data_IF_223941277184
#
_entry.id   IF_223941277184
#
_cell.length_a   1.000
_cell.length_b   1.000
_cell.length_c   1.000
_cell.angle_alpha   90.00
_cell.angle_beta   90.00
_cell.angle_gamma   90.00
#
_symmetry.space_group_name_H-M   'P 1'
#
loop_
_entity.id
_entity.type
_entity.pdbx_description
1 polymer ?
#
# COMPACT_ATOMS: atom_id res chain seq x y z
N UNK A 1 16.15 12.59 21.58
CA UNK A 1 15.19 12.71 21.02
C UNK A 1 14.22 11.73 21.44
N UNK A 2 12.78 11.88 22.01
CA UNK A 2 12.09 10.91 22.52
C UNK A 2 11.17 10.22 21.34
N UNK A 3 10.48 9.27 21.33
CA UNK A 3 9.67 8.52 20.89
C UNK A 3 8.78 9.57 20.69
N UNK A 4 7.85 10.84 21.36
CA UNK A 4 7.05 11.25 21.35
C UNK A 4 7.23 12.55 20.38
N UNK A 5 8.90 12.63 20.05
CA UNK A 5 9.21 13.77 19.19
C UNK A 5 9.04 13.43 17.30
N UNK A 6 9.37 11.97 17.10
CA UNK A 6 9.00 10.94 16.14
C UNK A 6 7.82 10.93 15.72
N UNK A 7 7.00 10.70 16.73
CA UNK A 7 5.79 10.13 16.57
C UNK A 7 4.32 10.97 16.45
N UNK A 8 4.64 12.09 16.30
CA UNK A 8 3.65 13.11 15.72
C UNK A 8 2.41 12.97 15.05
N UNK A 9 2.00 12.17 15.43
CA UNK A 9 0.59 11.55 14.49
C UNK A 9 1.23 10.82 13.43
N UNK A 10 2.70 10.31 13.43
CA UNK A 10 3.15 9.59 12.58
C UNK A 10 2.85 7.80 12.72
N UNK A 11 1.61 7.05 11.95
CA UNK A 11 1.07 6.14 12.37
C UNK A 11 2.04 5.28 11.34
N UNK A 12 2.81 5.45 10.64
CA UNK A 12 4.20 4.50 10.00
C UNK A 12 5.34 4.57 10.35
N UNK A 13 5.23 5.81 11.72
CA UNK A 13 6.90 5.42 12.31
C UNK A 13 6.52 4.84 13.02
N UNK A 14 5.65 4.81 13.77
CA UNK A 14 5.31 3.85 15.20
C UNK A 14 5.35 2.20 14.65
N UNK A 15 4.78 2.21 13.46
CA UNK A 15 4.90 0.54 12.89
C UNK A 15 6.34 0.66 12.27
N UNK A 16 7.41 1.11 12.10
CA UNK A 16 8.63 0.91 11.76
C UNK A 16 9.57 1.07 13.09
N UNK A 17 8.87 1.61 14.24
CA UNK A 17 9.88 2.01 15.27
C UNK A 17 9.72 0.05 16.05
N UNK A 18 8.20 -0.19 15.79
CA UNK A 18 8.10 -1.78 16.64
C UNK A 18 8.83 -2.57 15.39
N UNK A 19 8.44 -2.60 14.19
CA UNK A 19 8.84 -3.61 13.37
C UNK A 19 10.51 -3.90 13.43
N UNK A 20 11.36 -2.95 13.60
CA UNK A 20 12.68 -2.91 14.29
C UNK A 20 13.28 -3.52 15.05
N UNK A 21 12.34 -3.95 16.41
CA UNK A 21 12.52 -4.09 17.60
C UNK A 21 12.81 -5.28 17.80
N UNK A 22 14.11 -5.91 18.63
CA UNK A 22 14.98 -7.01 18.66
C UNK A 22 13.60 -7.57 19.63
N UNK A 23 14.16 -9.49 20.04
CA UNK A 23 13.50 -9.88 21.18
C UNK A 23 14.57 -9.39 22.27
N UNK A 24 13.75 -9.00 23.30
CA UNK A 24 14.12 -8.20 24.22
C UNK A 24 13.94 -7.15 24.57
N UNK A 25 14.17 -6.21 23.49
CA UNK A 25 14.18 -5.04 23.53
C UNK A 25 13.04 -4.41 24.01
N UNK A 26 12.98 -3.11 24.78
CA UNK A 26 12.38 -2.74 26.04
C UNK A 26 12.12 -1.04 25.50
N UNK A 27 10.95 -0.49 24.89
CA UNK A 27 11.03 1.19 24.53
C UNK A 27 10.12 1.61 25.07
N UNK A 28 9.92 2.79 25.45
CA UNK A 28 8.76 4.03 25.71
C UNK A 28 8.67 4.35 24.51
N UNK A 29 7.51 4.32 24.07
CA UNK A 29 6.94 4.60 22.85
C UNK A 29 6.33 6.03 22.70
N UNK A 30 5.47 6.10 23.73
CA UNK A 30 4.87 7.46 24.06
C UNK A 30 5.44 8.20 25.95
N UNK A 31 5.22 8.80 26.05
CA UNK A 31 5.05 9.23 27.39
C UNK A 31 4.29 8.52 28.20
N UNK A 32 3.54 7.78 27.64
CA UNK A 32 2.25 6.68 28.67
C UNK A 32 2.16 5.46 28.11
N UNK A 33 3.34 5.14 27.50
CA UNK A 33 3.12 3.86 26.90
C UNK A 33 4.66 3.24 26.65
N UNK A 34 4.84 1.78 27.14
CA UNK A 34 5.74 1.60 26.79
C UNK A 34 5.68 -0.27 26.02
N UNK A 35 6.92 -0.55 25.31
CA UNK A 35 6.49 -2.00 24.90
C UNK A 35 7.69 -2.96 24.98
N UNK A 36 7.36 -3.60 25.22
CA UNK A 36 8.49 -4.69 25.07
C UNK A 36 8.27 -6.02 23.99
N UNK A 37 9.33 -6.43 22.98
CA UNK A 37 9.41 -6.69 21.97
C UNK A 37 9.85 -8.62 22.88
N UNK A 38 8.18 -9.66 23.05
CA UNK A 38 9.33 -10.86 23.26
C UNK A 38 9.51 -11.70 22.25
N UNK A 39 8.98 -12.06 21.30
CA UNK A 39 9.50 -12.18 20.36
C UNK A 39 9.49 -11.93 18.90
N UNK A 40 9.80 -12.29 17.52
CA UNK A 40 9.84 -11.71 16.17
C UNK A 40 8.23 -11.53 15.89
N UNK A 41 8.14 -9.74 15.88
CA UNK A 41 6.47 -9.66 15.72
C UNK A 41 5.33 -9.63 17.23
N UNK A 42 5.82 -9.90 18.08
CA UNK A 42 5.33 -10.36 19.42
C UNK A 42 5.70 -9.60 20.48
N UNK A 43 4.85 -8.63 21.14
CA UNK A 43 4.99 -7.68 22.11
C UNK A 43 4.25 -7.72 23.19
N UNK A 44 4.66 -7.14 24.01
CA UNK A 44 3.43 -6.70 25.71
C UNK A 44 3.97 -5.59 25.72
N UNK A 45 2.79 -4.81 25.51
CA UNK A 45 2.49 -3.42 25.74
C UNK A 45 1.67 -2.92 26.52
N UNK A 46 2.45 -2.21 27.46
CA UNK A 46 1.91 -1.53 28.79
C UNK A 46 1.58 0.04 28.33
N UNK A 47 -0.27 0.30 28.73
CA UNK A 47 -1.15 1.59 28.25
C UNK A 47 -1.11 2.02 29.48
N UNK A 48 -1.69 3.49 29.83
CA UNK A 48 -2.73 4.05 31.19
C UNK A 48 -3.39 3.11 31.86
N UNK A 49 -3.44 2.11 32.78
CA UNK A 49 -4.21 1.34 33.12
C UNK A 49 -4.33 -0.32 32.39
N UNK A 50 -3.89 -0.45 31.93
CA UNK A 50 -4.05 -1.34 31.14
C UNK A 50 -2.67 -2.26 30.71
N UNK A 51 -2.36 -3.48 30.71
CA UNK A 51 -1.16 -4.47 29.99
C UNK A 51 -1.94 -5.02 28.82
N UNK A 52 -1.44 -5.28 27.62
CA UNK A 52 -1.79 -6.21 26.34
C UNK A 52 -0.21 -7.35 26.75
N UNK A 53 -0.34 -8.44 26.65
CA UNK A 53 0.46 -9.75 26.49
C UNK A 53 0.51 -10.04 25.16
N UNK A 54 2.34 -10.40 24.76
CA UNK A 54 1.68 -11.33 23.49
C UNK A 54 0.85 -11.05 22.52
N UNK A 55 0.50 -9.76 22.37
CA UNK A 55 -0.31 -9.24 20.96
C UNK A 55 1.05 -9.11 19.95
N UNK A 56 0.25 -9.47 18.78
CA UNK A 56 1.41 -8.93 17.24
C UNK A 56 1.43 -7.68 16.99
N UNK A 57 2.16 -7.62 16.07
CA UNK A 57 2.69 -6.02 16.02
C UNK A 57 1.51 -5.09 15.30
N UNK A 58 0.83 -5.48 14.72
CA UNK A 58 -0.19 -4.38 14.38
C UNK A 58 -1.34 -4.06 15.45
N UNK A 59 -1.93 -4.93 16.44
CA UNK A 59 -2.61 -4.66 17.74
C UNK A 59 -1.75 -3.90 18.40
N UNK A 60 -0.28 -4.44 18.43
CA UNK A 60 0.35 -3.43 19.24
C UNK A 60 0.50 -2.04 18.80
N UNK A 61 0.86 -1.88 17.74
CA UNK A 61 0.51 -0.66 17.21
C UNK A 61 -0.57 0.21 17.18
N UNK A 62 -1.96 -0.27 17.08
CA UNK A 62 -3.52 0.45 17.36
C UNK A 62 -3.18 0.54 18.25
N UNK A 63 -2.77 0.10 19.90
CA UNK A 63 -3.10 -0.19 21.05
C UNK A 63 -2.20 1.16 21.41
N UNK A 64 -1.27 1.56 21.42
CA UNK A 64 -0.17 2.64 21.46
C UNK A 64 -0.68 4.24 20.96
N UNK A 65 -1.05 3.85 19.70
CA UNK A 65 -1.95 4.79 18.71
C UNK A 65 -3.31 5.60 19.23
N UNK A 66 -4.10 4.96 20.49
CA UNK A 66 -5.31 4.99 20.67
C UNK A 66 -5.37 4.93 22.04
N UNK A 67 -4.22 4.65 22.73
CA UNK A 67 -3.69 4.89 24.13
C UNK A 67 -4.72 3.73 24.86
N UNK A 68 -5.38 2.57 24.08
CA UNK A 68 -6.59 1.92 24.95
C UNK A 68 -6.39 0.22 23.92
N UNK A 69 -6.35 -0.73 25.08
CA UNK A 69 -6.84 -2.08 24.73
C UNK A 69 -7.27 -1.91 23.26
N UNK A 70 -7.24 -2.93 21.82
CA UNK A 70 -7.39 -3.30 21.10
C UNK A 70 -7.88 -4.36 20.23
N UNK A 71 -8.84 -4.76 19.93
CA UNK A 71 -8.89 -6.14 19.50
C UNK A 71 -9.24 -5.31 17.87
N UNK A 72 -8.47 -6.39 16.90
CA UNK A 72 -7.99 -6.94 15.41
C UNK A 72 -8.09 -8.52 15.05
N UNK A 73 -9.24 -8.36 14.62
CA UNK A 73 -9.33 -9.36 13.71
C UNK A 73 -8.05 -9.68 12.90
N UNK A 74 -7.55 -11.08 12.99
CA UNK A 74 -6.14 -11.24 12.03
C UNK A 74 -6.61 -11.75 10.90
N UNK A 75 -7.87 -11.98 10.56
CA UNK A 75 -8.45 -12.89 9.34
C UNK A 75 -9.06 -11.51 8.22
N UNK A 76 -9.46 -10.20 8.82
CA UNK A 76 -10.06 -9.46 7.91
C UNK A 76 -9.83 -8.01 8.71
N UNK A 77 -8.81 -7.85 8.20
CA UNK A 77 -8.43 -6.42 8.63
C UNK A 77 -8.49 -5.71 7.74
N UNK A 78 -9.18 -4.27 8.21
CA UNK A 78 -9.45 -3.06 7.19
C UNK A 78 -8.27 -2.19 7.58
N UNK A 79 -7.44 -1.75 6.69
CA UNK A 79 -6.68 -1.18 6.46
C UNK A 79 -6.44 0.62 6.62
N UNK A 80 -7.88 1.04 6.09
CA UNK A 80 -8.16 2.05 6.00
C UNK A 80 -8.47 3.00 7.16
N UNK A 81 -8.56 1.74 8.55
CA UNK A 81 -8.56 2.28 10.26
C UNK A 81 -7.32 2.61 10.72
N UNK A 82 -6.15 1.77 10.02
CA UNK A 82 -5.07 1.55 11.09
C UNK A 82 -3.86 3.06 10.89
N UNK A 83 -4.47 3.65 9.61
CA UNK A 83 -3.56 5.22 9.76
C UNK A 83 -2.11 4.77 8.52
N UNK A 84 -1.76 3.22 9.07
CA UNK A 84 -0.71 2.74 7.94
C UNK A 84 -0.78 3.50 6.51
N UNK A 85 0.53 3.72 5.89
CA UNK A 85 0.09 4.21 4.65
C UNK A 85 0.05 2.80 3.78
N UNK A 86 -0.77 3.10 2.36
CA UNK A 86 -0.84 1.46 1.52
C UNK A 86 0.78 0.94 1.56
N UNK A 87 1.66 0.96 1.21
CA UNK A 87 3.09 0.28 1.03
C UNK A 87 3.12 0.04 2.53
N UNK A 88 2.75 0.20 3.12
CA UNK A 88 3.40 -0.50 5.00
C UNK A 88 1.92 -1.02 5.35
N UNK A 89 0.76 -0.94 4.59
CA UNK A 89 -0.44 -2.00 5.29
C UNK A 89 0.28 -2.96 4.24
N UNK A 90 0.32 -3.40 2.79
CA UNK A 90 0.64 -4.29 2.28
C UNK A 90 1.57 -5.36 2.74
N UNK A 91 2.66 -4.44 3.25
CA UNK A 91 3.94 -4.97 3.88
C UNK A 91 3.89 -6.30 5.05
N UNK A 92 2.70 -5.29 6.01
CA UNK A 92 2.57 -5.73 6.98
C UNK A 92 1.34 -7.09 6.50
N UNK A 93 0.61 -6.97 5.50
CA UNK A 93 -0.04 -7.93 5.15
C UNK A 93 0.38 -9.12 4.79
N UNK A 94 1.13 -9.03 3.71
CA UNK A 94 2.06 -10.23 3.66
C UNK A 94 3.10 -10.68 4.51
N UNK A 95 3.64 -10.09 5.56
CA UNK A 95 4.17 -10.49 6.48
C UNK A 95 3.63 -11.50 7.19
N UNK A 96 2.65 -10.78 7.68
CA UNK A 96 1.30 -11.52 8.27
C UNK A 96 1.14 -13.14 7.41
N UNK A 97 0.56 -13.37 6.31
CA UNK A 97 0.34 -14.31 5.80
C UNK A 97 1.36 -15.20 5.42
N UNK A 98 3.08 -15.06 5.72
CA UNK A 98 3.70 -15.78 5.40
C UNK A 98 4.15 -16.26 7.31
N UNK A 99 3.85 -15.64 7.91
CA UNK A 99 4.07 -15.36 9.66
C UNK A 99 2.72 -16.81 9.63
N UNK A 100 1.83 -16.95 9.54
CA UNK A 100 0.51 -17.91 9.06
C UNK A 100 0.28 -18.87 8.38
N UNK A 101 1.65 -19.25 7.47
CA UNK A 101 2.09 -19.87 6.56
C UNK A 101 0.60 -20.23 5.51
N UNK A 102 0.06 -19.18 5.23
CA UNK A 102 -1.04 -18.70 4.05
C UNK A 102 -0.36 -18.22 3.05
N UNK A 103 -0.62 -18.65 1.78
CA UNK A 103 -0.60 -18.42 0.49
C UNK A 103 -0.20 -16.67 0.33
N UNK A 104 0.29 -16.42 -0.46
CA UNK A 104 0.66 -15.09 -0.87
C UNK A 104 0.06 -15.07 -2.63
N UNK A 105 -1.18 -14.38 -2.17
CA UNK A 105 -1.41 -13.63 -3.71
C UNK A 105 -0.25 -12.78 -4.47
N UNK A 106 -0.60 -12.86 -6.19
CA UNK A 106 0.57 -12.21 -6.63
C UNK A 106 -0.70 -11.61 -7.69
N UNK A 107 -0.56 -10.24 -7.79
CA UNK A 107 -0.11 -8.77 -6.93
C UNK A 107 -0.80 -9.18 -5.07
N UNK A 108 -0.60 -8.70 -4.26
CA UNK A 108 -0.96 -9.00 -2.71
C UNK A 108 -1.98 -7.83 -2.93
N UNK A 109 -2.96 -8.71 -2.02
CA UNK A 109 -4.56 -7.28 -2.35
C UNK A 109 -4.34 -7.39 -0.45
N UNK A 110 -4.90 -6.24 -0.10
CA UNK A 110 -6.00 -5.78 1.09
C UNK A 110 -7.08 -5.09 1.11
N UNK A 111 -7.85 -5.14 2.39
CA UNK A 111 -8.90 -4.46 2.08
C UNK A 111 -8.76 -2.76 3.00
N UNK A 112 -8.74 -1.91 2.52
CA UNK A 112 -9.36 -0.73 2.43
C UNK A 112 -10.61 -0.12 2.21
N UNK A 113 -11.32 -0.05 3.56
CA UNK A 113 -12.56 0.28 3.44
C UNK A 113 -12.97 -1.17 3.02
N UNK A 114 -14.62 -1.08 1.80
CA UNK A 114 -15.21 -1.50 0.88
C UNK A 114 -14.51 -2.12 0.13
N UNK A 115 -13.21 -1.73 -0.16
CA UNK A 115 -12.34 -1.83 -1.42
C UNK A 115 -11.08 -2.50 -1.34
N UNK A 116 -10.57 -3.59 -2.39
CA UNK A 116 -9.92 -4.74 -2.51
C UNK A 116 -8.87 -3.48 -3.58
N UNK A 117 -7.59 -3.35 -2.31
CA UNK A 117 -6.93 -2.26 -3.10
C UNK A 117 -5.34 -3.15 -3.11
N UNK A 118 -4.31 -3.41 -4.34
CA UNK A 118 -3.32 -3.73 -4.68
C UNK A 118 -2.45 -2.86 -5.12
N UNK A 119 -0.81 -3.21 -5.39
CA UNK A 119 0.03 -2.77 -6.06
C UNK A 119 -0.09 -2.91 -7.89
N UNK A 120 -1.16 -3.24 -8.13
CA UNK A 120 -0.68 -3.58 -9.45
C UNK A 120 -2.37 -4.80 -10.05
N UNK A 121 -2.04 -4.94 -11.12
CA UNK A 121 -3.14 -5.90 -11.35
C UNK A 121 -2.34 -7.10 -12.75
N UNK A 122 -2.84 -8.28 -12.94
CA UNK A 122 -1.80 -9.24 -14.29
C UNK A 122 -3.96 -10.02 -14.78
N UNK A 123 -3.95 -9.81 -15.76
CA UNK A 123 -4.72 -10.37 -16.11
C UNK A 123 -4.49 -10.90 -17.62
N UNK A 124 -4.75 -12.07 -18.00
CA UNK A 124 -4.16 -12.73 -19.03
C UNK A 124 -5.24 -11.78 -20.54
N UNK A 125 -4.44 -11.54 -21.33
CA UNK A 125 -4.84 -10.84 -22.59
C UNK A 125 -4.28 -11.57 -24.06
N UNK A 126 -5.17 -11.76 -24.98
CA UNK A 126 -4.81 -12.01 -26.67
C UNK A 126 -4.13 -11.12 -27.43
N UNK A 127 -3.00 -11.64 -27.84
CA UNK A 127 -2.30 -11.19 -28.99
C UNK A 127 -2.75 -9.83 -29.59
N UNK A 128 -2.80 -9.32 -30.05
CA UNK A 128 -3.09 -7.80 -30.45
C UNK A 128 -2.93 -6.66 -29.82
N UNK A 129 -4.15 -5.66 -30.10
CA UNK A 129 -3.78 -4.14 -29.84
C UNK A 129 -4.61 -4.03 -28.64
N UNK A 130 -4.03 -3.81 -27.18
CA UNK A 130 -4.51 -3.47 -25.81
C UNK A 130 -4.37 -1.59 -25.91
N UNK A 131 -5.86 -1.28 -25.81
CA UNK A 131 -5.82 0.40 -25.61
C UNK A 131 -6.25 0.39 -24.18
N UNK A 132 -5.40 1.92 -23.49
CA UNK A 132 -5.80 2.05 -21.98
C UNK A 132 -6.42 3.56 -22.56
N UNK A 133 -7.91 3.57 -21.76
CA UNK A 133 -8.76 4.90 -21.81
C UNK A 133 -8.33 5.72 -20.51
N UNK A 134 -8.16 6.90 -20.56
CA UNK A 134 -8.32 7.46 -19.00
C UNK A 134 -9.63 8.15 -19.27
N UNK A 135 -10.36 8.20 -18.56
CA UNK A 135 -11.70 8.64 -17.79
C UNK A 135 -11.50 10.23 -17.02
N UNK A 136 -10.82 9.66 -15.73
CA UNK A 136 -10.23 10.71 -15.21
C UNK A 136 -8.65 11.03 -15.11
N UNK A 137 -7.98 12.26 -14.84
CA UNK A 137 -6.56 12.65 -14.73
C UNK A 137 -6.49 13.76 -13.40
N UNK A 138 -6.20 13.57 -12.19
CA UNK A 138 -5.93 14.37 -11.04
C UNK A 138 -5.26 15.59 -12.24
N UNK A 139 -5.28 17.03 -11.92
CA UNK A 139 -4.62 18.32 -12.78
C UNK A 139 -3.30 18.13 -11.77
N UNK A 140 -2.31 18.47 -12.25
CA UNK A 140 -0.80 18.69 -11.23
C UNK A 140 0.05 17.82 -11.04
N UNK A 141 -0.41 16.47 -10.63
CA UNK A 141 0.19 15.57 -10.60
C UNK A 141 0.07 14.16 -11.66
N UNK A 142 1.58 14.13 -11.85
CA UNK A 142 2.18 13.52 -12.87
C UNK A 142 2.25 11.78 -12.94
N UNK A 143 1.20 11.27 -13.43
CA UNK A 143 0.19 9.61 -13.09
C UNK A 143 0.35 9.35 -14.47
N UNK A 144 0.56 8.25 -14.35
CA UNK A 144 0.77 7.30 -15.79
C UNK A 144 0.54 5.45 -15.13
N UNK A 145 0.29 5.22 -16.32
CA UNK A 145 0.24 3.32 -16.55
C UNK A 145 1.53 2.37 -17.01
N UNK A 146 1.74 1.81 -16.48
CA UNK A 146 2.68 1.08 -17.12
C UNK A 146 2.30 -0.07 -17.18
N UNK A 147 2.48 -0.49 -18.75
CA UNK A 147 2.09 -2.50 -19.18
C UNK A 147 3.12 -2.93 -19.53
N UNK A 148 3.59 -4.14 -18.84
CA UNK A 148 4.35 -5.13 -19.43
C UNK A 148 3.97 -6.40 -19.56
N UNK A 149 4.34 -7.53 -19.75
CA UNK A 149 4.24 -8.99 -20.36
C UNK A 149 5.36 -9.53 -19.62
N UNK A 150 5.50 -10.95 -19.60
CA UNK A 150 6.86 -11.67 -19.33
C UNK A 150 7.56 -11.35 -20.09
N UNK A 151 8.95 -11.05 -20.05
CA UNK A 151 9.68 -10.75 -21.32
C UNK A 151 9.87 -10.04 -22.61
N UNK A 152 8.23 -9.23 -22.02
CA UNK A 152 8.01 -8.04 -23.09
C UNK A 152 9.06 -6.82 -22.41
N UNK A 153 8.93 -5.75 -23.79
CA UNK A 153 9.38 -4.46 -23.01
C UNK A 153 8.24 -3.79 -22.51
N UNK A 154 8.82 -3.18 -21.34
CA UNK A 154 7.82 -2.37 -20.66
C UNK A 154 7.08 -1.23 -21.52
N UNK A 155 5.91 -0.67 -21.46
CA UNK A 155 5.35 0.44 -22.27
C UNK A 155 4.80 1.29 -20.98
N UNK A 156 5.52 3.00 -20.50
CA UNK A 156 4.67 3.55 -19.88
C UNK A 156 3.91 4.70 -20.71
N UNK A 157 3.04 4.62 -19.83
CA UNK A 157 1.80 5.47 -20.77
C UNK A 157 1.71 7.06 -19.80
N UNK A 158 1.99 8.18 -20.24
CA UNK A 158 1.72 9.63 -19.60
C UNK A 158 0.31 10.23 -20.09
N UNK A 159 -0.56 10.02 -19.04
CA UNK A 159 -1.89 10.91 -19.88
C UNK A 159 -1.95 12.51 -19.69
N UNK A 160 -2.55 12.81 -20.66
CA UNK A 160 -2.39 14.30 -20.45
C UNK A 160 -3.73 14.52 -20.94
N UNK A 161 -4.42 16.15 -20.66
CA UNK A 161 -5.86 16.61 -20.98
C UNK A 161 -6.27 16.03 -22.26
N UNK A 162 -4.88 16.42 -23.57
CA UNK A 162 -5.36 16.01 -24.30
C UNK A 162 -4.98 14.82 -25.13
N UNK A 163 -4.45 14.03 -24.41
CA UNK A 163 -4.49 12.54 -25.12
C UNK A 163 -4.35 12.26 -24.21
N UNK A 164 -5.09 11.04 -24.27
CA UNK A 164 -5.95 10.25 -23.06
C UNK A 164 -6.35 8.76 -23.33
N UNK A 165 -5.68 8.53 -24.64
CA UNK A 165 -5.76 6.96 -24.91
C UNK A 165 -4.99 6.27 -26.01
N UNK A 166 -4.51 5.34 -25.42
CA UNK A 166 -3.16 4.65 -25.65
C UNK A 166 -3.25 3.74 -26.13
N UNK A 167 -3.02 3.21 -27.68
CA UNK A 167 -2.86 1.81 -28.09
C UNK A 167 -1.29 1.26 -27.91
N UNK A 168 -1.24 0.14 -27.50
CA UNK A 168 0.27 -0.87 -27.23
C UNK A 168 -0.17 -1.86 -28.01
N UNK A 169 0.91 -2.50 -29.16
CA UNK A 169 0.69 -3.75 -29.36
C UNK A 169 1.38 -5.18 -28.77
N UNK A 170 0.48 -5.93 -28.35
CA UNK A 170 0.88 -7.36 -27.97
C UNK A 170 1.11 -8.22 -28.85
N UNK A 171 2.90 -8.96 -29.25
CA UNK A 171 3.12 -10.12 -30.16
C UNK A 171 2.07 -11.26 -30.28
N UNK A 172 2.10 -11.63 -28.79
CA UNK A 172 1.49 -12.65 -28.26
C UNK A 172 0.22 -13.17 -27.49
N UNK A 173 -0.55 -13.63 -27.24
CA UNK A 173 -0.86 -13.85 -25.82
C UNK A 173 -0.36 -13.94 -25.00
N UNK A 174 -0.56 -13.05 -23.60
CA UNK A 174 0.10 -13.03 -22.53
C UNK A 174 -0.48 -12.46 -21.13
N UNK A 175 -0.27 -12.80 -20.52
CA UNK A 175 -0.15 -11.47 -18.59
C UNK A 175 0.34 -10.36 -19.08
N UNK A 176 -0.98 -9.87 -19.56
CA UNK A 176 -0.70 -8.70 -18.64
C UNK A 176 -0.02 -8.14 -17.62
N UNK A 177 0.66 -7.17 -17.31
CA UNK A 177 0.77 -6.81 -16.04
C UNK A 177 0.85 -5.40 -16.27
N UNK A 178 0.05 -4.17 -15.20
CA UNK A 178 -0.76 -3.10 -15.16
C UNK A 178 -0.26 -2.68 -13.95
N UNK A 179 0.41 -1.44 -14.02
CA UNK A 179 1.03 -0.96 -12.58
C UNK A 179 1.20 0.27 -12.84
N UNK A 180 0.41 1.12 -11.56
CA UNK A 180 0.34 2.32 -11.78
C UNK A 180 1.91 3.12 -11.46
N UNK A 181 2.05 4.07 -12.48
CA UNK A 181 3.57 5.18 -12.16
C UNK A 181 3.19 6.28 -11.87
N UNK A 182 4.37 6.87 -11.04
CA UNK A 182 4.14 8.49 -11.01
C UNK A 182 5.94 8.93 -10.87
N UNK A 183 5.51 10.14 -10.90
CA UNK A 183 7.18 10.85 -10.71
C UNK A 183 6.86 11.65 -9.61
N UNK A 184 8.19 11.01 -9.16
CA UNK A 184 8.44 12.16 -7.69
C UNK A 184 9.32 13.11 -8.06
N UNK A 185 9.48 14.19 -7.29
CA UNK A 185 10.54 15.28 -7.81
C UNK A 185 10.78 15.82 -6.60
N UNK A 186 12.51 16.49 -6.34
CA UNK A 186 12.66 16.82 -5.25
C UNK A 186 13.87 17.96 -5.81
N UNK A 187 14.82 18.55 -5.15
CA UNK A 187 15.77 19.64 -5.76
C UNK A 187 16.65 18.87 -6.71
N UNK A 188 16.16 18.96 -7.65
CA UNK A 188 17.65 19.00 -8.91
C UNK A 188 17.07 17.64 -9.40
N UNK A 189 16.20 16.88 -8.76
CA UNK A 189 15.97 15.23 -9.56
C UNK A 189 14.78 15.42 -9.66
N UNK A 190 14.42 14.24 -10.52
CA UNK A 190 13.02 13.44 -10.53
C UNK A 190 13.57 11.89 -11.01
N UNK A 191 12.45 11.27 -10.76
CA UNK A 191 12.36 9.88 -10.36
C UNK A 191 10.70 9.02 -10.75
N UNK A 192 10.67 8.18 -11.58
CA UNK A 192 9.70 7.03 -11.24
C UNK A 192 9.62 6.38 -10.92
N UNK A 193 8.44 6.25 -9.84
CA UNK A 193 8.24 5.24 -8.90
C UNK A 193 6.82 4.52 -8.74
N UNK A 194 6.47 3.26 -8.58
CA UNK A 194 5.51 2.52 -8.59
C UNK A 194 4.84 2.30 -7.40
N UNK A 195 5.48 2.57 -6.00
CA UNK A 195 5.22 1.48 -4.85
C UNK A 195 6.07 2.71 -3.54
N UNK A 196 5.32 3.72 -3.76
CA UNK A 196 6.21 4.46 -2.68
C UNK A 196 4.15 5.23 -1.69
N UNK A 197 4.32 5.04 -0.40
CA UNK A 197 3.52 5.68 0.66
C UNK A 197 1.69 4.84 0.24
N UNK A 198 0.96 6.10 -0.15
CA UNK A 198 -0.35 6.06 -0.61
C UNK A 198 -0.86 5.57 -1.77
N UNK A 199 0.47 5.10 -2.63
CA UNK A 199 0.46 4.73 -4.17
C UNK A 199 -0.46 3.05 -4.00
N UNK A 200 -1.26 3.38 -4.62
CA UNK A 200 -2.38 1.68 -5.12
C UNK A 200 -3.36 1.93 -6.23
N UNK A 201 -3.91 0.62 -6.34
CA UNK A 201 -5.17 0.29 -7.36
C UNK A 201 -6.03 0.14 -6.67
N UNK A 202 -7.30 0.03 -7.01
CA UNK A 202 -8.14 -0.79 -7.03
C UNK A 202 -9.06 -0.85 -8.17
N UNK A 203 -10.05 -2.35 -8.26
CA UNK A 203 -9.76 -2.66 -9.54
C UNK A 203 -11.90 -2.77 -8.95
N UNK A 204 -12.69 -1.77 -10.19
CA UNK A 204 -14.28 -2.44 -9.69
C UNK A 204 -14.82 -3.17 -10.53
N UNK A 205 -16.12 -3.38 -10.12
CA UNK A 205 -16.86 -4.15 -10.73
C UNK A 205 -16.73 -4.08 -12.58
N UNK A 206 -17.06 -3.40 -13.01
CA UNK A 206 -16.83 -2.73 -13.94
C UNK A 206 -15.53 -2.88 -14.95
N UNK A 207 -14.51 -3.12 -14.15
CA UNK A 207 -13.20 -3.36 -14.84
C UNK A 207 -11.89 -1.87 -14.93
N UNK A 208 -12.59 -1.13 -14.32
CA UNK A 208 -11.83 0.34 -14.14
C UNK A 208 -10.93 0.43 -13.36
N UNK A 209 -9.99 0.67 -13.41
CA UNK A 209 -9.26 0.80 -12.55
C UNK A 209 -8.98 2.22 -11.76
N UNK A 210 -8.98 2.16 -10.45
CA UNK A 210 -9.43 3.14 -9.56
C UNK A 210 -7.37 3.46 -8.82
N UNK A 211 -7.02 4.24 -9.57
CA UNK A 211 -5.33 4.42 -8.97
C UNK A 211 -5.38 5.78 -7.79
N UNK A 212 -4.41 5.83 -6.87
CA UNK A 212 -4.02 6.76 -5.68
C UNK A 212 -2.86 7.37 -6.04
N UNK A 213 -2.06 8.38 -6.12
CA UNK A 213 -0.84 9.06 -6.21
C UNK A 213 -0.37 9.24 -4.93
N UNK A 214 0.92 8.75 -4.77
CA UNK A 214 1.85 8.48 -3.45
C UNK A 214 1.68 9.53 -2.49
N UNK A 215 1.42 10.78 -2.85
CA UNK A 215 1.52 12.24 -2.09
C UNK A 215 -0.21 12.23 -1.69
N UNK A 216 -1.47 11.62 -2.14
CA UNK A 216 -3.01 11.65 -2.10
C UNK A 216 -3.35 10.70 -0.17
N UNK A 217 -3.28 12.02 0.49
CA UNK A 217 -3.62 11.67 1.55
C UNK A 217 -5.04 12.34 2.00
N UNK A 218 -6.30 11.36 2.52
CA UNK A 218 -5.70 10.28 2.94
C UNK A 218 -6.50 9.37 1.15
N UNK A 219 -6.06 8.09 1.11
CA UNK A 219 -6.03 8.17 -0.42
C UNK A 219 -7.42 8.22 -0.92
N UNK A 220 -7.90 8.61 -2.05
CA UNK A 220 -9.17 8.42 -2.81
C UNK A 220 -9.28 7.53 -3.62
N UNK A 221 -8.73 7.50 -4.22
CA UNK A 221 -8.34 6.65 -5.22
C UNK A 221 -9.06 7.01 -7.00
N UNK A 222 -8.96 8.46 -6.58
CA UNK A 222 -9.60 9.46 -7.70
C UNK A 222 -8.11 9.75 -8.98
N UNK A 223 -6.92 9.54 -8.30
CA UNK A 223 -5.85 10.37 -9.52
C UNK A 223 -5.54 10.16 -10.06
N UNK A 224 -6.25 8.57 -11.20
CA UNK A 224 -6.33 8.44 -12.47
C UNK A 224 -6.79 7.19 -12.67
N UNK A 225 -7.97 7.54 -13.38
CA UNK A 225 -9.11 6.44 -13.42
C UNK A 225 -9.04 5.84 -15.16
N UNK A 226 -9.08 4.48 -15.12
CA UNK A 226 -9.05 3.90 -16.73
C UNK A 226 -9.52 2.71 -16.66
N UNK A 227 -9.95 2.92 -18.28
CA UNK A 227 -10.54 0.94 -18.83
C UNK A 227 -8.95 0.96 -19.37
N UNK A 228 -8.92 -0.55 -19.59
CA UNK A 228 -8.00 -1.37 -20.46
C UNK A 228 -8.70 -2.70 -21.59
N UNK A 229 -8.80 -2.04 -22.82
CA UNK A 229 -9.42 -2.73 -23.74
C UNK A 229 -8.45 -3.93 -24.64
N UNK A 230 -8.88 -5.31 -24.73
CA UNK A 230 -8.10 -5.86 -25.92
C UNK A 230 -9.28 -6.64 -26.69
#
# INVERSE_FOLDING_TARGET
>A
MTLDDVIDGDADAVFWVLDSMSPGDSRQVTEKSAVTCQDEGVFDVELPGARLERVDLLVAHQAILRGEPVEVSLEDIDYATTGLSLQTALLDHGQRKKRLGLPLEIPPTIRWGERPVATGDIRPVPAGQVTVVVSHLTPGVRHGVALSTAGGPEHILWPTEDDREFTVDLPHDADLRITTVFVVEGPGWSREERWLENAGLWIDPDGAYHCNHFATTPPTFEDLVFTVRS
#
